data_IF_183705693881
#
_entry.id   IF_183705693881
#
_cell.length_a   1.000
_cell.length_b   1.000
_cell.length_c   1.000
_cell.angle_alpha   90.00
_cell.angle_beta   90.00
_cell.angle_gamma   90.00
#
_symmetry.space_group_name_H-M   'P 1'
#
loop_
_entity.id
_entity.type
_entity.pdbx_description
1 polymer ?
#
# COMPACT_ATOMS: atom_id res chain seq x y z
N UNK A 1 41.37 -32.99 36.58
CA UNK A 1 40.12 -32.77 35.86
C UNK A 1 39.43 -34.04 35.94
N UNK A 2 38.45 -34.47 36.58
CA UNK A 2 37.68 -35.76 37.11
C UNK A 2 37.09 -35.97 35.17
N UNK A 3 37.26 -37.11 35.05
CA UNK A 3 36.29 -37.65 33.84
C UNK A 3 34.60 -37.32 33.55
N UNK A 4 34.30 -37.13 35.13
CA UNK A 4 32.71 -36.53 35.45
C UNK A 4 32.92 -35.32 34.79
N UNK A 5 33.35 -34.50 34.71
CA UNK A 5 33.27 -32.98 34.33
C UNK A 5 33.25 -32.93 32.74
N UNK A 6 34.10 -33.87 32.01
CA UNK A 6 33.65 -33.83 30.52
C UNK A 6 32.74 -33.81 30.05
N UNK A 7 31.75 -35.03 30.60
CA UNK A 7 30.64 -35.67 30.60
C UNK A 7 29.73 -34.22 30.91
N UNK A 8 29.70 -33.69 31.64
CA UNK A 8 28.72 -32.77 32.66
C UNK A 8 28.67 -31.56 31.52
N UNK A 9 29.94 -30.79 30.79
CA UNK A 9 29.92 -29.87 30.02
C UNK A 9 29.74 -30.20 29.00
N UNK A 10 30.06 -31.66 28.07
CA UNK A 10 29.10 -32.03 26.94
C UNK A 10 27.47 -32.15 27.16
N UNK A 11 27.27 -32.23 28.13
CA UNK A 11 25.61 -32.19 28.80
C UNK A 11 25.13 -30.76 28.60
N UNK A 12 25.34 -29.92 29.24
CA UNK A 12 25.32 -28.37 29.35
C UNK A 12 25.73 -28.07 27.72
N UNK A 13 26.15 -28.33 27.06
CA UNK A 13 26.47 -27.82 25.89
C UNK A 13 25.22 -28.11 24.97
N UNK A 14 24.74 -29.52 24.56
CA UNK A 14 23.42 -29.70 24.21
C UNK A 14 22.49 -29.72 24.72
N UNK A 15 22.37 -29.34 25.52
CA UNK A 15 20.82 -28.58 26.24
C UNK A 15 20.88 -27.07 25.77
N UNK A 16 21.90 -26.72 25.87
CA UNK A 16 21.85 -25.44 25.35
C UNK A 16 21.44 -24.63 23.75
N UNK A 17 22.27 -26.23 23.27
CA UNK A 17 21.68 -25.94 22.12
C UNK A 17 20.17 -26.15 21.52
N UNK A 18 19.62 -27.09 22.00
CA UNK A 18 18.75 -27.67 22.56
C UNK A 18 17.87 -26.54 22.27
N UNK A 19 17.55 -25.22 23.56
CA UNK A 19 17.08 -24.24 24.16
C UNK A 19 17.05 -23.36 22.92
N UNK A 20 18.57 -22.85 22.27
CA UNK A 20 18.42 -21.91 21.24
C UNK A 20 17.61 -22.42 19.89
N UNK A 21 17.27 -24.11 19.70
CA UNK A 21 16.68 -24.46 18.47
C UNK A 21 15.38 -24.18 18.87
N UNK A 22 14.46 -24.16 20.45
CA UNK A 22 13.32 -24.29 20.81
C UNK A 22 13.11 -22.58 20.81
N UNK A 23 13.90 -21.67 21.40
CA UNK A 23 13.54 -20.27 21.26
C UNK A 23 13.50 -19.60 19.58
N UNK A 24 14.45 -20.35 18.86
CA UNK A 24 13.94 -19.38 17.41
C UNK A 24 12.53 -20.45 16.60
N UNK A 25 11.97 -20.95 17.35
CA UNK A 25 11.05 -21.64 17.20
C UNK A 25 9.63 -21.36 17.71
N UNK A 26 9.99 -20.22 18.50
CA UNK A 26 8.92 -19.25 18.88
C UNK A 26 8.50 -18.69 18.11
N UNK A 27 7.76 -18.21 17.92
CA UNK A 27 6.74 -16.72 16.84
C UNK A 27 7.33 -15.73 17.71
N UNK A 28 8.03 -15.02 16.96
CA UNK A 28 8.41 -13.52 17.04
C UNK A 28 7.01 -12.83 16.98
N UNK A 29 6.40 -12.51 17.87
CA UNK A 29 4.63 -11.72 17.73
C UNK A 29 5.18 -10.29 17.71
N UNK A 30 5.33 -9.85 16.37
CA UNK A 30 5.51 -9.10 16.33
C UNK A 30 4.06 -8.20 15.54
N UNK A 31 3.33 -8.33 16.66
CA UNK A 31 1.93 -7.92 16.57
C UNK A 31 1.37 -6.10 16.24
N UNK A 32 2.60 -5.56 16.30
CA UNK A 32 2.52 -4.05 15.68
C UNK A 32 2.35 -3.74 14.34
N UNK A 33 2.22 -4.26 13.75
CA UNK A 33 1.90 -4.20 11.83
C UNK A 33 0.61 -3.17 11.68
N UNK A 34 0.68 -2.37 12.28
CA UNK A 34 -1.18 -1.66 12.53
C UNK A 34 -0.72 -0.06 11.13
N UNK A 35 -1.70 -0.32 10.00
CA UNK A 35 -1.75 0.53 9.36
C UNK A 35 -2.11 2.13 9.76
N UNK A 36 -1.32 3.13 10.36
CA UNK A 36 -1.59 3.75 10.55
C UNK A 36 -2.20 5.74 9.75
N UNK A 37 -1.19 4.79 9.07
CA UNK A 37 -1.92 6.46 7.98
C UNK A 37 -1.50 5.55 6.36
N UNK A 38 -2.30 6.37 5.50
CA UNK A 38 -2.25 6.36 4.25
C UNK A 38 -2.45 7.16 3.40
N UNK A 39 -1.39 7.70 2.32
CA UNK A 39 -1.33 8.69 1.61
C UNK A 39 -1.26 8.55 0.38
N UNK A 40 -2.25 9.50 -0.48
CA UNK A 40 -2.22 8.97 -2.06
C UNK A 40 -2.01 10.17 -2.96
N UNK A 41 -0.95 9.72 -3.74
CA UNK A 41 -0.44 11.05 -4.80
C UNK A 41 -0.83 10.25 -6.47
N UNK A 42 -1.82 10.85 -6.68
CA UNK A 42 -1.93 10.80 -8.10
C UNK A 42 -2.34 11.82 -8.92
N UNK A 43 -2.10 11.67 -10.30
CA UNK A 43 -2.82 12.96 -11.64
C UNK A 43 -4.22 12.69 -11.69
N UNK A 44 -4.84 13.70 -12.39
CA UNK A 44 -6.24 13.20 -12.83
C UNK A 44 -6.07 12.27 -13.56
N UNK A 45 -7.50 12.32 -14.16
CA UNK A 45 -7.71 11.74 -15.38
C UNK A 45 -7.49 12.08 -16.58
N UNK A 46 -7.77 11.03 -17.22
CA UNK A 46 -7.80 11.23 -18.79
C UNK A 46 -8.72 13.01 -19.68
N UNK A 47 -8.00 13.93 -19.94
CA UNK A 47 -7.85 14.94 -20.35
C UNK A 47 -7.93 15.35 -21.61
N UNK A 48 -8.74 15.94 -22.46
CA UNK A 48 -8.29 16.48 -24.06
C UNK A 48 -7.32 17.86 -22.97
N UNK A 49 -6.49 17.63 -24.62
CA UNK A 49 -5.93 18.77 -25.15
C UNK A 49 -5.95 20.21 -24.68
N UNK A 50 -5.32 20.52 -23.86
CA UNK A 50 -5.53 22.10 -23.52
C UNK A 50 -5.21 23.68 -24.25
N UNK A 51 -4.50 23.15 -25.60
CA UNK A 51 -4.35 23.64 -26.66
C UNK A 51 -4.30 22.75 -27.89
N UNK A 52 -4.49 23.36 -28.69
CA UNK A 52 -4.16 22.92 -30.39
C UNK A 52 -3.07 23.75 -31.20
N UNK A 53 -2.41 22.96 -31.32
CA UNK A 53 -1.29 23.61 -32.48
C UNK A 53 -2.22 24.46 -33.50
N UNK A 54 -1.49 25.15 -34.66
CA UNK A 54 -1.81 26.55 -35.35
C UNK A 54 -2.45 25.44 -36.28
N UNK A 55 -1.77 24.30 -37.08
CA UNK A 55 -2.41 23.16 -37.97
C UNK A 55 -2.98 22.11 -37.81
N UNK A 56 -3.37 21.84 -36.64
CA UNK A 56 -4.39 20.47 -35.93
C UNK A 56 -5.17 20.48 -36.85
N UNK A 57 -4.96 18.88 -37.22
CA UNK A 57 -6.73 18.53 -37.89
C UNK A 57 -7.37 18.09 -37.35
N UNK A 58 -7.63 18.08 -36.16
CA UNK A 58 -8.65 18.18 -35.20
C UNK A 58 -9.13 19.98 -34.32
N UNK A 59 -10.22 20.36 -34.44
CA UNK A 59 -10.60 21.67 -33.74
C UNK A 59 -11.35 21.09 -32.31
N UNK A 60 -11.63 22.56 -31.90
CA UNK A 60 -11.78 22.68 -30.86
C UNK A 60 -13.38 21.90 -30.27
N UNK A 61 -14.21 21.71 -31.51
CA UNK A 61 -15.51 21.24 -31.37
C UNK A 61 -15.60 19.47 -31.20
N UNK A 62 -14.39 18.89 -31.61
CA UNK A 62 -13.79 17.49 -31.68
C UNK A 62 -13.88 17.03 -30.13
N UNK A 63 -13.37 17.87 -29.58
CA UNK A 63 -13.48 17.13 -28.37
C UNK A 63 -15.24 18.05 -27.10
N UNK A 64 -15.74 16.72 -26.93
CA UNK A 64 -17.43 17.16 -26.63
C UNK A 64 -17.20 17.77 -25.43
N UNK A 65 -16.11 17.68 -24.27
CA UNK A 65 -16.40 18.06 -23.27
C UNK A 65 -15.10 19.73 -23.18
N UNK A 66 -14.90 20.06 -24.23
CA UNK A 66 -13.93 20.90 -24.51
C UNK A 66 -12.66 20.66 -24.13
N UNK A 67 -11.45 21.88 -24.34
CA UNK A 67 -10.16 21.70 -24.66
C UNK A 67 -9.74 21.96 -22.87
N UNK A 68 -8.96 20.66 -21.98
CA UNK A 68 -7.75 20.94 -21.46
C UNK A 68 -9.28 20.05 -20.21
N UNK A 69 -10.15 19.87 -20.73
CA UNK A 69 -11.44 19.50 -19.65
C UNK A 69 -11.19 18.01 -19.48
N UNK A 70 -11.77 17.16 -18.15
CA UNK A 70 -11.88 15.65 -17.70
C UNK A 70 -12.95 15.32 -18.52
N UNK A 71 -12.31 14.50 -19.12
CA UNK A 71 -13.29 13.41 -20.54
C UNK A 71 -14.00 12.39 -19.57
N UNK A 72 -15.08 12.06 -19.68
CA UNK A 72 -16.21 10.67 -19.47
C UNK A 72 -15.34 9.53 -18.99
N UNK A 73 -14.22 9.26 -20.08
CA UNK A 73 -13.22 8.02 -20.07
C UNK A 73 -12.38 8.74 -18.39
N UNK A 74 -11.79 9.67 -18.28
CA UNK A 74 -11.23 9.75 -17.42
C UNK A 74 -11.60 9.85 -16.01
N UNK A 75 -13.02 10.61 -16.08
CA UNK A 75 -14.09 10.30 -14.90
C UNK A 75 -14.02 8.86 -14.33
N UNK A 76 -14.58 8.22 -15.65
CA UNK A 76 -14.63 6.53 -15.07
C UNK A 76 -13.13 6.06 -14.69
N UNK A 77 -11.93 6.28 -15.25
CA UNK A 77 -10.72 6.32 -14.57
C UNK A 77 -10.34 6.16 -13.12
N UNK A 78 -10.79 7.63 -13.00
CA UNK A 78 -10.84 7.84 -11.60
C UNK A 78 -11.54 7.46 -10.57
N UNK A 79 -12.48 7.18 -10.94
CA UNK A 79 -14.06 6.14 -10.36
C UNK A 79 -13.71 4.71 -9.96
N UNK A 80 -12.38 4.46 -11.24
CA UNK A 80 -12.39 2.59 -10.52
C UNK A 80 -11.26 2.81 -9.97
N UNK A 81 -10.15 3.47 -9.68
CA UNK A 81 -9.15 3.50 -8.79
C UNK A 81 -9.40 3.89 -7.83
N UNK A 82 -10.57 4.74 -7.37
CA UNK A 82 -11.56 5.01 -5.91
C UNK A 82 -12.07 3.71 -5.49
N UNK A 83 -12.30 2.96 -6.52
CA UNK A 83 -13.17 2.02 -6.17
C UNK A 83 -11.75 0.82 -5.64
N UNK A 84 -10.49 0.47 -6.39
CA UNK A 84 -9.77 -0.42 -5.92
C UNK A 84 -9.22 0.25 -4.98
N UNK A 85 -9.06 1.24 -4.66
CA UNK A 85 -8.62 2.14 -3.35
C UNK A 85 -9.35 1.77 -2.18
N UNK A 86 -10.82 1.71 -2.19
CA UNK A 86 -11.87 1.51 -1.18
C UNK A 86 -11.80 0.20 -0.76
N UNK A 87 -11.65 -0.85 -1.68
CA UNK A 87 -11.67 -2.13 -1.39
C UNK A 87 -10.45 -3.03 -0.72
N UNK A 88 -9.25 -2.18 -1.35
CA UNK A 88 -8.03 -2.74 -0.82
C UNK A 88 -8.20 -2.15 0.67
N UNK A 89 -8.48 -0.85 1.02
CA UNK A 89 -8.61 -0.29 2.32
C UNK A 89 -9.55 -0.56 2.99
N UNK A 90 -10.68 -1.50 2.28
CA UNK A 90 -11.96 -2.03 3.28
C UNK A 90 -11.91 -2.39 4.87
N UNK A 91 -10.72 -2.94 5.17
CA UNK A 91 -10.88 -3.39 6.62
C UNK A 91 -10.84 -1.89 7.91
N UNK A 92 -10.01 -1.14 6.73
CA UNK A 92 -9.65 0.35 7.97
C UNK A 92 -10.59 1.43 7.99
N UNK A 93 -11.16 1.41 6.24
CA UNK A 93 -12.62 2.59 5.90
C UNK A 93 -13.90 2.60 6.63
N UNK A 94 -14.32 0.95 6.80
CA UNK A 94 -15.36 0.72 6.99
C UNK A 94 -15.55 1.07 9.08
N UNK A 95 -14.41 1.19 9.63
CA UNK A 95 -14.61 1.35 10.95
C UNK A 95 -13.84 3.54 11.26
N UNK A 96 -13.93 3.98 9.86
CA UNK A 96 -13.57 5.21 9.88
C UNK A 96 -14.16 6.39 9.91
N UNK A 97 -14.02 7.36 10.95
CA UNK A 97 -14.87 8.27 10.63
C UNK A 97 -14.71 9.21 9.30
N UNK A 98 -15.58 9.84 8.80
CA UNK A 98 -15.30 10.33 7.45
C UNK A 98 -14.63 11.46 7.17
N UNK A 99 -14.40 12.67 8.74
CA UNK A 99 -13.49 13.70 9.07
C UNK A 99 -11.82 13.13 9.13
N UNK A 100 -11.64 12.06 8.89
CA UNK A 100 -10.35 11.19 9.01
C UNK A 100 -10.08 11.20 7.24
N UNK A 101 -10.77 11.39 6.22
CA UNK A 101 -10.66 11.24 5.50
C UNK A 101 -10.18 12.77 4.42
N UNK A 102 -9.10 13.00 3.63
CA UNK A 102 -8.42 14.45 3.20
C UNK A 102 -8.40 14.36 2.35
N UNK A 103 -9.44 15.32 1.32
CA UNK A 103 -8.46 15.88 -0.26
C UNK A 103 -7.93 16.57 -0.76
N UNK A 104 -6.86 17.27 -1.39
CA UNK A 104 -6.89 18.64 -1.73
C UNK A 104 -6.55 18.10 -3.04
N UNK A 105 -6.84 18.84 -4.54
CA UNK A 105 -6.10 19.15 -5.35
C UNK A 105 -5.45 20.19 -5.70
#
# INVERSE_FOLDING_TARGET
MEPSSWISICLMQILFGHLIILASKLPLQNDNNSLLLVQFVFRHGDRSPIRLYPNDHYKHQDFNEGLGELTNRGKQRMFKLGRILRDKYRPYLDSMQIKNVHARS
#
